data_IF_095133277466
#
_entry.id   IF_095133277466
#
_cell.length_a   1.000
_cell.length_b   1.000
_cell.length_c   1.000
_cell.angle_alpha   90.00
_cell.angle_beta   90.00
_cell.angle_gamma   90.00
#
_symmetry.space_group_name_H-M   'P 1'
#
loop_
_entity.id
_entity.type
_entity.pdbx_description
1 polymer ?
#
# COMPACT_ATOMS: atom_id res chain seq x y z
N UNK A 1 -0.84 -6.32 13.95
CA UNK A 1 -0.32 -7.33 14.12
C UNK A 1 -1.42 -8.32 14.36
N UNK A 2 -3.06 -7.77 15.21
CA UNK A 2 -4.23 -8.58 15.44
C UNK A 2 -5.59 -8.65 14.02
N UNK A 3 -5.04 -7.60 13.72
CA UNK A 3 -6.56 -7.37 12.71
C UNK A 3 -5.76 -8.07 10.76
N UNK A 4 -6.26 -9.25 10.54
CA UNK A 4 -6.20 -10.27 9.46
C UNK A 4 -6.80 -10.12 8.66
N UNK A 5 -8.41 -10.03 8.97
CA UNK A 5 -9.52 -9.86 7.71
C UNK A 5 -10.60 -9.48 7.85
N UNK A 6 -11.63 -9.31 7.48
CA UNK A 6 -13.30 -9.07 7.50
C UNK A 6 -13.62 -10.08 8.63
N UNK A 7 -13.02 -11.44 8.95
CA UNK A 7 -13.58 -12.10 10.36
C UNK A 7 -13.13 -11.91 11.56
N UNK A 8 -12.36 -10.58 11.73
CA UNK A 8 -11.68 -10.20 12.94
C UNK A 8 -12.42 -9.20 13.44
N UNK A 9 -12.94 -8.49 12.43
CA UNK A 9 -14.18 -7.23 13.01
C UNK A 9 -14.68 -7.10 13.94
N UNK A 10 -15.30 -8.12 14.68
CA UNK A 10 -16.40 -7.77 15.54
C UNK A 10 -15.36 -8.12 17.44
N UNK A 11 -14.44 -8.80 16.56
CA UNK A 11 -13.46 -9.07 18.15
C UNK A 11 -12.59 -8.05 18.06
N UNK A 12 -11.88 -6.86 16.98
CA UNK A 12 -11.23 -5.82 17.08
C UNK A 12 -12.21 -4.85 17.38
N UNK A 13 -13.59 -4.80 17.20
CA UNK A 13 -13.96 -4.02 18.16
C UNK A 13 -14.66 -3.81 19.63
N UNK A 14 -14.17 -4.99 19.85
CA UNK A 14 -14.40 -5.11 21.26
C UNK A 14 -12.76 -4.56 22.38
N UNK A 15 -11.87 -4.84 21.25
CA UNK A 15 -10.68 -4.52 22.04
C UNK A 15 -10.04 -3.15 21.79
N UNK A 16 -10.45 -2.72 20.23
CA UNK A 16 -9.40 -1.22 20.07
C UNK A 16 -10.50 -0.38 19.45
N UNK A 17 -10.06 1.02 19.18
CA UNK A 17 -10.92 2.10 18.54
C UNK A 17 -10.94 1.89 17.05
N UNK A 18 -9.64 0.92 16.54
CA UNK A 18 -9.43 1.48 15.26
C UNK A 18 -8.40 0.12 14.80
N UNK A 19 -8.59 -0.05 13.43
CA UNK A 19 -7.91 -0.74 12.56
C UNK A 19 -6.79 -0.73 11.76
N UNK A 20 -5.77 -1.27 11.43
CA UNK A 20 -4.42 -1.01 10.14
C UNK A 20 -4.64 -2.72 9.38
N UNK A 21 -5.17 -2.16 8.37
CA UNK A 21 -5.07 -2.67 7.08
C UNK A 21 -4.74 -2.71 6.34
N UNK A 22 -3.50 -4.22 5.98
CA UNK A 22 -2.70 -4.37 5.40
C UNK A 22 -3.03 -5.29 4.15
N UNK A 23 -2.67 -4.85 2.75
CA UNK A 23 -2.78 -6.19 1.93
C UNK A 23 -2.45 -7.49 2.42
N UNK A 24 -0.93 -7.55 2.65
CA UNK A 24 -0.54 -8.60 2.09
C UNK A 24 -0.87 -9.27 3.73
N UNK A 25 -1.75 -8.93 4.34
CA UNK A 25 -2.40 -9.78 5.95
C UNK A 25 -4.17 -9.95 5.24
N UNK A 26 -4.52 -9.55 4.49
CA UNK A 26 -6.07 -9.82 3.67
C UNK A 26 -6.14 -10.39 2.76
N UNK A 27 -4.88 -10.62 1.93
CA UNK A 27 -5.01 -11.89 0.87
C UNK A 27 -4.97 -10.76 -0.42
N UNK A 28 -4.39 -9.58 -0.41
CA UNK A 28 -4.68 -7.83 -1.31
C UNK A 28 -6.07 -7.62 -1.36
N UNK A 29 -6.08 -7.08 -2.47
CA UNK A 29 -6.97 -5.68 -3.11
C UNK A 29 -8.46 -5.66 -2.29
N UNK A 30 -9.03 -7.31 -2.62
CA UNK A 30 -9.93 -7.61 -2.41
C UNK A 30 -10.49 -7.61 -0.73
N UNK A 31 -9.78 -8.31 -0.33
CA UNK A 31 -9.84 -9.06 0.89
C UNK A 31 -9.46 -7.52 2.20
N UNK A 32 -9.04 -7.00 1.58
CA UNK A 32 -8.38 -5.58 2.56
C UNK A 32 -10.15 -4.48 2.25
N UNK A 33 -10.56 -4.53 0.89
CA UNK A 33 -12.17 -3.98 1.29
C UNK A 33 -12.64 -4.55 1.33
N UNK A 34 -13.03 -5.45 1.85
CA UNK A 34 -14.14 -6.43 2.54
C UNK A 34 -13.78 -6.50 4.30
N UNK A 35 -12.35 -6.17 4.93
CA UNK A 35 -12.18 -5.60 5.87
C UNK A 35 -12.50 -4.89 6.48
N UNK A 36 -11.33 -3.27 5.53
CA UNK A 36 -12.32 -2.53 5.82
C UNK A 36 -13.76 -2.00 6.03
N UNK A 37 -14.59 -2.47 5.08
CA UNK A 37 -16.11 -2.30 5.30
C UNK A 37 -16.84 -3.19 6.05
N UNK A 38 -16.09 -4.11 7.00
CA UNK A 38 -16.64 -4.91 8.04
C UNK A 38 -16.19 -3.69 9.01
N UNK A 39 -14.74 -3.67 9.04
CA UNK A 39 -14.25 -2.87 10.50
C UNK A 39 -15.14 -1.24 10.75
N UNK A 40 -15.42 -0.76 9.45
CA UNK A 40 -16.50 0.55 9.16
C UNK A 40 -17.99 -0.13 9.63
N UNK A 41 -19.00 -1.28 9.57
CA UNK A 41 -19.88 -1.68 9.85
C UNK A 41 -19.49 -2.25 11.61
N UNK A 42 -18.42 -1.99 12.24
CA UNK A 42 -18.56 -2.72 13.44
C UNK A 42 -17.78 -0.86 13.83
N UNK A 43 -17.99 0.45 13.43
CA UNK A 43 -17.73 1.74 14.31
C UNK A 43 -16.06 1.90 14.28
N UNK A 44 -15.08 1.06 13.78
CA UNK A 44 -14.21 1.65 14.04
C UNK A 44 -13.59 2.55 13.05
N UNK A 45 -12.67 2.64 13.79
CA UNK A 45 -11.58 3.92 12.74
C UNK A 45 -10.89 2.94 11.35
N UNK A 46 -10.56 3.44 10.54
CA UNK A 46 -9.48 2.52 9.57
C UNK A 46 -8.90 3.51 9.10
N UNK A 47 -7.59 2.55 9.15
CA UNK A 47 -6.32 2.94 8.49
C UNK A 47 -5.93 1.97 7.58
N UNK A 48 -4.97 2.18 6.31
CA UNK A 48 -4.80 1.48 5.05
C UNK A 48 -2.83 1.55 5.90
N UNK A 49 -2.11 0.18 5.88
CA UNK A 49 -1.02 0.50 6.35
C UNK A 49 -0.09 -0.76 4.78
N UNK A 50 0.60 -0.80 5.24
CA UNK A 50 1.93 -1.06 4.38
C UNK A 50 3.29 -1.81 5.83
N UNK A 51 3.68 -2.86 5.03
CA UNK A 51 5.08 -3.69 5.53
C UNK A 51 6.24 -2.67 4.66
N UNK A 52 7.30 -3.24 4.85
CA UNK A 52 8.55 -2.68 4.01
C UNK A 52 8.08 -3.42 3.17
N UNK A 53 7.48 -2.93 2.08
CA UNK A 53 7.19 -3.15 0.17
C UNK A 53 7.41 -2.07 -0.91
N UNK A 54 7.08 -2.84 -2.15
CA UNK A 54 7.32 -1.63 -2.90
C UNK A 54 6.07 -1.43 -3.18
N UNK A 55 6.91 0.04 -4.27
CA UNK A 55 5.48 0.60 -4.75
C UNK A 55 4.30 0.03 -5.23
N UNK A 56 4.44 -1.51 -5.81
CA UNK A 56 3.47 -2.32 -6.10
C UNK A 56 2.09 -2.37 -5.25
N UNK A 57 3.04 -3.01 -3.86
CA UNK A 57 1.59 -2.31 -3.08
C UNK A 57 1.51 -1.48 -2.47
N UNK A 58 2.33 -0.46 -2.15
CA UNK A 58 1.69 1.01 -1.84
C UNK A 58 0.60 1.54 -2.93
N UNK A 59 0.91 1.29 -4.09
CA UNK A 59 0.13 1.68 -5.53
C UNK A 59 -1.25 0.99 -5.33
N UNK A 60 -1.28 0.05 -5.08
CA UNK A 60 -2.33 -1.00 -5.44
C UNK A 60 -3.15 -0.90 -3.72
N UNK A 61 -2.46 -0.38 -2.72
CA UNK A 61 -3.25 0.38 -1.48
C UNK A 61 -4.06 1.54 -1.63
N UNK A 62 -3.22 2.21 -2.22
CA UNK A 62 -3.55 3.71 -2.30
C UNK A 62 -4.41 4.21 -2.98
N UNK A 63 -5.42 3.21 -3.43
CA UNK A 63 -6.72 3.51 -4.44
C UNK A 63 -7.87 2.77 -3.71
N UNK A 64 -7.50 2.53 -2.20
CA UNK A 64 -8.66 2.32 -1.42
C UNK A 64 -8.23 3.13 0.10
N UNK A 65 -7.74 4.37 -0.35
CA UNK A 65 -7.24 5.36 0.55
C UNK A 65 -8.56 6.19 0.72
N UNK A 66 -9.84 6.80 -0.30
CA UNK A 66 -10.75 7.30 0.06
C UNK A 66 -11.56 6.51 1.40
N UNK A 67 -11.69 5.06 1.48
CA UNK A 67 -12.12 4.21 2.33
C UNK A 67 -11.38 4.16 3.91
N UNK A 68 -10.63 4.92 4.14
CA UNK A 68 -9.94 5.44 5.33
C UNK A 68 -10.06 6.41 5.87
N UNK A 69 -9.62 6.01 7.42
CA UNK A 69 -9.81 7.48 7.81
C UNK A 69 -7.93 7.97 7.98
N UNK A 70 -7.16 6.96 8.02
CA UNK A 70 -5.69 7.57 8.45
C UNK A 70 -4.83 6.65 7.46
N UNK A 71 -3.62 6.70 6.37
CA UNK A 71 -2.49 6.26 5.51
C UNK A 71 -1.06 6.01 6.49
N UNK A 72 -0.70 4.95 6.46
CA UNK A 72 0.48 4.24 6.47
C UNK A 72 0.72 3.59 6.03
N UNK A 73 1.52 4.40 4.49
CA UNK A 73 1.87 3.67 3.08
C UNK A 73 3.17 4.25 2.59
N UNK A 74 4.25 4.42 3.45
CA UNK A 74 5.61 4.97 2.94
C UNK A 74 6.57 3.81 3.25
N UNK A 75 6.44 2.40 3.23
CA UNK A 75 7.40 1.42 2.72
C UNK A 75 7.89 1.61 1.80
N UNK A 76 7.71 1.67 0.60
CA UNK A 76 8.30 2.00 -0.75
C UNK A 76 9.74 2.71 -0.44
N UNK A 77 8.83 4.30 0.63
CA UNK A 77 10.15 5.01 0.62
C UNK A 77 11.42 4.45 1.75
N UNK A 78 11.22 3.52 1.95
CA UNK A 78 12.31 3.04 3.05
C UNK A 78 13.60 2.16 2.59
N UNK A 79 13.29 1.91 1.05
CA UNK A 79 14.10 0.94 0.18
C UNK A 79 14.76 2.41 -1.17
N UNK A 80 15.99 1.55 -1.28
CA UNK A 80 16.13 2.23 -3.09
C UNK A 80 16.57 1.15 -4.57
N UNK A 81 15.70 -0.22 -4.17
CA UNK A 81 16.12 -0.87 -4.96
C UNK A 81 14.34 -1.36 -5.40
N UNK A 82 13.65 -0.14 -5.65
CA UNK A 82 12.08 -0.74 -5.79
C UNK A 82 12.58 -0.01 -7.55
N UNK A 83 12.01 -1.19 -8.20
CA UNK A 83 11.94 -1.18 -9.40
C UNK A 83 10.89 -1.23 -10.35
N UNK A 84 9.62 -0.22 -9.20
CA UNK A 84 8.17 0.31 -10.03
C UNK A 84 8.28 1.67 -9.70
N UNK A 85 7.25 2.68 -10.75
CA UNK A 85 6.85 3.72 -10.72
C UNK A 85 5.37 3.60 -10.74
N UNK A 86 4.57 4.39 -9.56
CA UNK A 86 3.16 4.32 -9.57
C UNK A 86 2.84 5.63 -8.06
N UNK A 87 2.31 5.58 -7.39
CA UNK A 87 2.05 6.86 -6.52
C UNK A 87 2.58 7.02 -5.93
N UNK A 88 3.09 8.60 -6.18
CA UNK A 88 4.15 9.58 -5.47
C UNK A 88 4.02 10.02 -4.16
N UNK A 89 4.73 9.95 -2.76
CA UNK A 89 4.75 10.85 -2.18
C UNK A 89 5.33 12.18 -2.24
N UNK A 90 4.86 13.35 -1.76
CA UNK A 90 5.59 14.43 -1.77
C UNK A 90 4.68 15.19 -0.70
N UNK A 91 5.46 15.73 0.30
CA UNK A 91 5.19 16.74 1.55
C UNK A 91 4.65 15.88 2.56
N UNK A 92 4.49 14.81 2.57
CA UNK A 92 3.07 13.83 3.13
C UNK A 92 2.08 13.77 2.14
N UNK A 93 1.72 14.54 1.11
CA UNK A 93 0.94 13.64 0.10
C UNK A 93 0.74 12.80 -0.48
N UNK A 94 0.26 11.54 -0.42
CA UNK A 94 -0.18 10.38 -1.31
C UNK A 94 -0.83 10.85 -2.80
N UNK A 95 0.26 11.00 -4.06
CA UNK A 95 -0.94 11.33 -5.41
C UNK A 95 -0.62 10.63 -6.86
N UNK A 96 -1.50 10.23 -7.12
CA UNK A 96 -1.15 9.82 -8.73
C UNK A 96 -0.86 10.58 -9.75
N UNK A 97 -1.60 12.01 -9.26
CA UNK A 97 -1.55 13.13 -10.34
C UNK A 97 -0.54 13.69 -10.75
N UNK A 98 0.64 13.37 -9.52
CA UNK A 98 2.09 13.77 -9.95
C UNK A 98 2.86 12.58 -10.03
N UNK A 99 2.16 11.43 -10.56
CA UNK A 99 3.14 9.85 -11.01
C UNK A 99 3.06 10.39 -12.43
N UNK A 100 4.02 9.57 -13.13
CA UNK A 100 4.37 8.98 -14.76
C UNK A 100 3.31 8.13 -14.77
N UNK A 101 2.64 7.61 -13.65
CA UNK A 101 1.51 6.84 -14.15
C UNK A 101 0.31 7.13 -13.61
N UNK A 102 -0.43 7.71 -13.59
CA UNK A 102 -2.20 8.30 -13.12
C UNK A 102 -2.78 7.49 -12.64
N UNK A 103 -3.07 6.22 -13.28
CA UNK A 103 -3.89 5.08 -13.28
C UNK A 103 -3.42 4.05 -12.62
N UNK A 104 -2.31 3.71 -12.53
CA UNK A 104 -1.61 2.46 -11.64
C UNK A 104 0.41 2.51 -11.65
N UNK A 105 0.64 1.50 -12.82
CA UNK A 105 2.08 1.36 -12.06
C UNK A 105 2.65 1.18 -13.30
N UNK A 106 4.03 1.31 -13.23
CA UNK A 106 5.11 0.83 -14.76
C UNK A 106 6.14 0.31 -13.75
N UNK A 107 6.74 -1.04 -14.46
CA UNK A 107 8.26 -1.01 -14.46
C UNK A 107 9.48 -0.09 -14.99
N UNK A 108 10.37 0.25 -13.76
CA UNK A 108 11.41 1.18 -14.20
C UNK A 108 12.58 0.19 -14.32
N UNK A 109 13.48 0.21 -15.10
CA UNK A 109 14.44 -0.21 -15.26
C UNK A 109 15.51 0.01 -14.28
N UNK A 110 16.41 -0.66 -13.85
CA UNK A 110 16.96 -0.62 -12.48
C UNK A 110 17.84 0.47 -12.76
N UNK A 111 18.02 1.42 -12.23
CA UNK A 111 19.14 2.60 -12.16
C UNK A 111 20.74 2.24 -11.85
N UNK A 112 21.56 1.78 -12.75
CA UNK A 112 22.88 1.59 -11.89
C UNK A 112 23.32 0.17 -12.53
N UNK A 113 22.75 -0.30 -13.85
CA UNK A 113 23.40 -1.48 -14.92
C UNK A 113 23.97 -1.16 -16.25
N UNK A 114 24.60 -0.54 -15.95
CA UNK A 114 25.58 -0.85 -17.58
C UNK A 114 25.43 -2.15 -18.22
N UNK A 115 24.75 -2.64 -18.28
CA UNK A 115 25.06 -3.88 -18.71
C UNK A 115 25.53 -3.91 -20.61
N UNK A 116 26.09 -2.86 -20.43
CA UNK A 116 27.15 -2.33 -22.35
C UNK A 116 28.26 -2.16 -22.00
N UNK A 117 28.86 -1.97 -21.12
CA UNK A 117 30.22 -1.90 -21.16
C UNK A 117 31.29 -2.93 -21.09
N UNK A 118 31.16 -4.09 -21.17
CA UNK A 118 31.62 -5.03 -21.62
C UNK A 118 31.43 -6.42 -22.44
N UNK A 119 31.06 -5.73 -23.68
CA UNK A 119 30.92 -6.32 -25.27
C UNK A 119 30.96 -5.10 -26.29
N UNK A 120 32.75 -5.06 -26.11
CA UNK A 120 33.40 -4.65 -27.64
C UNK A 120 34.05 -6.45 -27.64
N UNK A 121 33.95 -6.36 -29.11
CA UNK A 121 34.35 -7.07 -29.84
C UNK A 121 36.40 -7.41 -29.76
#
# INVERSE_FOLDING_TARGET
ESFHGAADAAIAAECFHGVNVKLVKTGGVIGALEALKAAKSQGLKTMLGCMLETSILISAAAHLAPLCDYLDLDGNLLITNDPYVGVTAEKGLLSFSTSPEPIGLRVAPRRGNSFSESINP
#
